data_IF_459367667560
#
_entry.id   IF_459367667560
#
_cell.length_a   1.000
_cell.length_b   1.000
_cell.length_c   1.000
_cell.angle_alpha   90.00
_cell.angle_beta   90.00
_cell.angle_gamma   90.00
#
_symmetry.space_group_name_H-M   'P 1'
#
loop_
_entity.id
_entity.type
_entity.pdbx_description
1 polymer ?
#
# COMPACT_ATOMS: atom_id res chain seq x y z
N UNK A 1 8.18 -8.01 -18.60
CA UNK A 1 7.11 -8.00 -17.00
C UNK A 1 7.34 -6.40 -16.59
N UNK A 2 6.12 -5.89 -16.97
CA UNK A 2 5.72 -4.45 -16.96
C UNK A 2 4.91 -4.45 -15.25
N UNK A 3 5.79 -3.80 -14.17
CA UNK A 3 5.23 -3.14 -12.76
C UNK A 3 5.30 -2.44 -13.08
N UNK A 4 5.65 -0.83 -13.99
CA UNK A 4 6.04 0.41 -13.67
C UNK A 4 7.67 0.53 -13.54
N UNK A 5 7.78 1.90 -13.43
CA UNK A 5 9.37 2.64 -13.19
C UNK A 5 9.90 1.91 -11.99
N UNK A 6 8.71 1.78 -10.78
CA UNK A 6 9.90 1.85 -9.28
C UNK A 6 9.60 0.30 -9.10
N UNK A 7 8.50 -0.35 -9.66
CA UNK A 7 8.06 -2.02 -9.25
C UNK A 7 9.06 -2.83 -9.67
N UNK A 8 9.10 -3.51 -8.70
CA UNK A 8 10.80 -5.20 -9.01
C UNK A 8 9.38 -6.05 -9.34
N UNK A 9 9.69 -6.62 -10.64
CA UNK A 9 8.72 -8.05 -11.01
C UNK A 9 9.48 -9.13 -10.34
N UNK A 10 8.98 -10.04 -10.35
CA UNK A 10 9.35 -11.84 -9.88
C UNK A 10 8.18 -12.63 -10.23
N UNK A 11 8.49 -13.58 -10.86
CA UNK A 11 7.68 -14.81 -11.16
C UNK A 11 7.64 -15.91 -10.35
N UNK A 12 6.55 -16.36 -9.67
CA UNK A 12 6.50 -17.42 -8.95
C UNK A 12 5.40 -18.45 -9.42
N UNK A 13 5.91 -19.47 -9.69
CA UNK A 13 4.66 -20.55 -9.93
C UNK A 13 4.48 -19.79 -11.36
N UNK A 14 4.91 -19.11 -12.39
CA UNK A 14 4.35 -18.99 -13.41
C UNK A 14 3.02 -17.50 -13.05
N UNK A 15 3.25 -17.41 -11.93
CA UNK A 15 2.45 -16.47 -11.57
C UNK A 15 3.21 -14.70 -11.32
N UNK A 16 3.18 -13.95 -11.95
CA UNK A 16 3.67 -12.64 -12.45
C UNK A 16 3.32 -12.50 -10.59
N UNK A 17 4.49 -11.67 -10.07
CA UNK A 17 3.98 -10.91 -8.48
C UNK A 17 5.19 -9.37 -8.74
N UNK A 18 4.24 -8.34 -8.61
CA UNK A 18 5.21 -6.83 -8.49
C UNK A 18 5.14 -6.16 -7.30
N UNK A 19 6.57 -6.38 -6.87
CA UNK A 19 6.88 -6.00 -5.56
C UNK A 19 7.19 -4.57 -5.62
N UNK A 20 6.24 -3.59 -4.98
CA UNK A 20 6.66 -1.92 -5.06
C UNK A 20 6.94 -2.06 -3.49
N UNK A 21 8.19 -0.76 -3.76
CA UNK A 21 8.79 -0.06 -2.63
C UNK A 21 7.65 0.35 -1.20
N UNK A 22 8.51 0.69 -0.56
CA UNK A 22 7.42 1.40 0.63
C UNK A 22 6.55 2.48 0.51
N UNK A 23 5.54 2.93 0.39
CA UNK A 23 4.71 3.98 -0.08
C UNK A 23 4.23 3.96 -1.62
N UNK A 24 3.82 2.71 -1.78
CA UNK A 24 3.66 2.39 -3.23
C UNK A 24 2.75 0.76 -3.46
N UNK A 25 1.62 1.08 -4.03
CA UNK A 25 0.72 -0.25 -4.17
C UNK A 25 0.42 -0.66 -5.78
N UNK A 26 0.05 -1.80 -5.90
CA UNK A 26 0.02 -2.01 -6.94
C UNK A 26 -1.29 -1.90 -7.40
N UNK A 27 -1.51 -1.12 -8.46
CA UNK A 27 -2.73 -0.06 -9.34
C UNK A 27 -2.74 -0.89 -11.07
N UNK A 28 -3.89 -1.41 -11.35
CA UNK A 28 -3.37 -1.66 -12.46
C UNK A 28 -2.55 -2.59 -13.56
N UNK A 29 -2.01 -3.46 -12.70
CA UNK A 29 -0.56 -4.34 -12.90
C UNK A 29 0.66 -3.08 -12.78
N UNK A 30 0.51 -1.91 -12.30
CA UNK A 30 2.13 -1.05 -11.94
C UNK A 30 1.96 -0.83 -10.95
N UNK A 31 2.96 -0.38 -10.17
CA UNK A 31 3.20 0.16 -8.72
C UNK A 31 3.08 1.91 -8.97
N UNK A 32 1.63 2.08 -8.33
CA UNK A 32 1.44 3.87 -8.25
C UNK A 32 1.81 4.14 -6.39
N UNK A 33 2.16 5.85 -6.24
CA UNK A 33 2.47 5.78 -4.93
C UNK A 33 1.12 5.90 -4.26
N UNK A 34 1.40 5.64 -3.03
CA UNK A 34 0.41 5.05 -1.82
C UNK A 34 0.99 5.89 -0.85
N UNK A 35 0.18 7.07 -0.49
CA UNK A 35 0.99 7.97 1.01
C UNK A 35 -0.29 7.68 1.89
N UNK A 36 -0.04 6.87 3.03
CA UNK A 36 -0.65 6.41 4.10
C UNK A 36 -0.31 7.16 4.84
N UNK A 37 0.60 8.65 5.14
CA UNK A 37 1.25 8.58 6.32
C UNK A 37 3.01 7.82 6.36
N UNK A 38 4.15 9.22 6.60
CA UNK A 38 5.39 8.17 7.15
C UNK A 38 5.24 7.21 7.89
N UNK A 39 4.63 6.79 8.70
CA UNK A 39 4.56 6.15 9.71
C UNK A 39 5.06 4.50 9.06
N UNK A 40 5.90 4.18 9.43
CA UNK A 40 6.30 2.29 9.54
C UNK A 40 5.76 1.60 9.81
N UNK A 41 4.37 1.88 10.97
CA UNK A 41 3.64 1.53 11.46
C UNK A 41 2.08 1.14 10.14
N UNK A 42 1.83 1.95 9.62
CA UNK A 42 1.08 1.57 8.43
C UNK A 42 1.08 0.79 7.02
N UNK A 43 -0.10 0.33 6.38
CA UNK A 43 0.05 -0.78 5.16
C UNK A 43 -0.65 0.61 4.56
N UNK A 44 -0.19 0.73 3.05
CA UNK A 44 -1.18 0.89 2.28
C UNK A 44 -1.44 -0.20 1.15
N UNK A 45 -2.85 -0.47 0.85
CA UNK A 45 -3.74 -1.32 0.26
C UNK A 45 -4.48 -0.40 -1.40
N UNK A 46 -3.90 -0.56 -2.29
CA UNK A 46 -4.57 0.12 -3.35
C UNK A 46 -5.69 -1.23 -3.92
N UNK A 47 -7.08 -0.24 -3.98
CA UNK A 47 -8.05 -0.99 -4.23
C UNK A 47 -8.48 0.23 -6.06
N UNK A 48 -9.11 -0.76 -6.75
CA UNK A 48 -9.59 -0.31 -8.11
C UNK A 48 -9.88 1.09 -8.10
N UNK A 49 -10.45 1.92 -7.24
CA UNK A 49 -11.59 3.09 -7.00
C UNK A 49 -10.77 3.67 -5.80
N UNK A 50 -9.74 2.83 -4.93
CA UNK A 50 -9.72 3.84 -3.58
C UNK A 50 -8.41 3.27 -3.10
N UNK A 51 -7.70 4.33 -1.94
CA UNK A 51 -6.84 3.66 -1.64
C UNK A 51 -7.05 3.24 0.04
N UNK A 52 -7.00 2.07 0.92
CA UNK A 52 -6.88 2.08 1.78
C UNK A 52 -6.21 2.15 2.48
N UNK A 53 -6.03 2.28 3.71
CA UNK A 53 -4.88 2.59 4.39
C UNK A 53 -4.80 2.19 5.75
N UNK A 54 -4.55 0.89 6.48
CA UNK A 54 -4.31 0.02 7.57
C UNK A 54 -3.16 -0.13 8.24
N UNK A 55 -3.33 -0.34 9.93
CA UNK A 55 -2.25 -0.30 10.30
C UNK A 55 -1.19 -1.86 10.29
N UNK A 56 -0.04 -1.90 10.41
CA UNK A 56 0.65 -3.07 10.79
C UNK A 56 0.08 -4.21 11.58
N UNK A 57 0.40 -5.53 11.44
CA UNK A 57 0.02 -6.16 12.74
C UNK A 57 0.86 -5.52 13.52
N UNK A 58 0.60 -5.88 14.71
CA UNK A 58 0.86 -5.07 15.82
C UNK A 58 0.37 -3.65 16.47
N UNK A 59 0.31 -2.87 15.56
CA UNK A 59 0.05 -1.32 15.63
C UNK A 59 -1.45 -1.42 15.40
N UNK A 60 -2.47 -0.17 16.12
CA UNK A 60 -3.88 -0.13 16.62
C UNK A 60 -3.86 1.52 15.76
N UNK A 61 -4.90 1.41 15.25
CA UNK A 61 -6.09 3.09 14.80
C UNK A 61 -5.85 3.81 15.96
N UNK A 62 -5.19 5.13 16.67
CA UNK A 62 -4.99 5.76 17.64
C UNK A 62 -6.21 6.22 17.47
N UNK A 63 -7.06 5.99 18.46
CA UNK A 63 -8.74 6.09 18.07
C UNK A 63 -8.84 7.56 17.37
N UNK A 64 -9.99 7.49 17.01
CA UNK A 64 -10.81 8.87 16.44
C UNK A 64 -10.64 9.01 14.62
N UNK A 65 -9.62 8.73 14.09
CA UNK A 65 -9.31 9.43 12.88
C UNK A 65 -9.43 7.91 11.85
N UNK A 66 -10.92 7.93 11.30
CA UNK A 66 -11.22 6.90 10.61
C UNK A 66 -11.02 7.45 9.10
N UNK A 67 -10.14 8.06 8.40
CA UNK A 67 -9.95 8.43 7.13
C UNK A 67 -10.37 6.69 6.27
N UNK A 68 -11.20 6.43 5.93
CA UNK A 68 -11.86 5.43 5.26
C UNK A 68 -11.58 5.44 3.23
N UNK A 69 -10.75 6.84 3.79
CA UNK A 69 -10.81 7.09 2.18
C UNK A 69 -9.45 8.63 1.82
N UNK A 70 -8.52 8.52 3.24
CA UNK A 70 -7.50 9.84 3.50
C UNK A 70 -6.62 9.31 4.07
N UNK A 71 -5.71 10.22 3.80
CA UNK A 71 -3.98 10.32 3.69
C UNK A 71 -3.23 10.05 5.27
N UNK A 72 -4.17 9.84 6.51
CA UNK A 72 -3.26 10.36 7.85
C UNK A 72 -4.04 9.14 8.54
N UNK A 73 -4.12 7.47 8.42
CA UNK A 73 -3.94 6.40 9.22
C UNK A 73 -2.90 6.64 10.48
N UNK A 74 -3.00 7.17 11.38
CA UNK A 74 -1.85 7.30 12.51
C UNK A 74 -2.08 6.14 13.45
N UNK A 75 -0.97 4.80 13.58
CA UNK A 75 -1.03 3.67 13.77
C UNK A 75 -0.25 3.98 14.77
N UNK A 76 -0.37 3.65 16.16
CA UNK A 76 0.22 3.71 17.67
C UNK A 76 0.46 2.54 18.18
#
# INVERSE_FOLDING_TARGET
CDCGPLGNCTFVNGSKICKCPEGYSIRDSKCEKCDCGKDESTLCILRYSYKECRCKKNYSERTGYFPKYGKDTRCA
#
